data_IF_962731990319
#
_entry.id   IF_962731990319
#
_cell.length_a   1.000
_cell.length_b   1.000
_cell.length_c   1.000
_cell.angle_alpha   90.00
_cell.angle_beta   90.00
_cell.angle_gamma   90.00
#
_symmetry.space_group_name_H-M   'P 1'
#
loop_
_entity.id
_entity.type
_entity.pdbx_description
1 polymer ?
#
# COMPACT_ATOMS: atom_id res chain seq x y z
N UNK A 1 -32.56 -18.74 29.50
CA UNK A 1 -32.96 -17.36 30.19
C UNK A 1 -31.62 -16.67 30.17
N UNK A 2 -31.17 -16.03 31.70
CA UNK A 2 -30.04 -14.75 31.37
C UNK A 2 -29.32 -15.23 30.54
N UNK A 3 -28.70 -16.21 29.99
CA UNK A 3 -27.35 -16.71 29.19
C UNK A 3 -27.70 -15.90 27.67
N UNK A 4 -29.06 -16.73 27.03
CA UNK A 4 -30.01 -16.22 25.83
C UNK A 4 -29.99 -14.55 25.80
N UNK A 5 -30.51 -14.41 26.60
CA UNK A 5 -30.14 -12.53 26.86
C UNK A 5 -29.74 -11.97 27.01
N UNK A 6 -28.03 -12.50 27.53
CA UNK A 6 -27.30 -11.96 26.90
C UNK A 6 -26.61 -11.75 26.12
N UNK A 7 -26.50 -13.14 25.34
CA UNK A 7 -26.41 -13.08 23.92
C UNK A 7 -27.23 -12.24 22.92
N UNK A 8 -28.14 -12.07 23.07
CA UNK A 8 -29.29 -11.69 21.77
C UNK A 8 -29.06 -9.90 22.57
N UNK A 9 -28.58 -9.26 23.94
CA UNK A 9 -28.65 -8.23 23.77
C UNK A 9 -26.73 -7.75 23.64
N UNK A 10 -25.69 -8.54 23.16
CA UNK A 10 -24.03 -8.40 22.38
C UNK A 10 -24.49 -8.49 21.25
N UNK A 11 -25.65 -9.10 20.68
CA UNK A 11 -25.80 -9.21 19.11
C UNK A 11 -26.17 -7.69 18.85
N UNK A 12 -27.43 -7.55 19.55
CA UNK A 12 -27.94 -6.09 19.39
C UNK A 12 -27.40 -4.84 19.35
N UNK A 13 -25.69 -4.94 19.49
CA UNK A 13 -25.15 -4.12 20.12
C UNK A 13 -23.86 -4.29 19.34
N UNK A 14 -23.90 -4.91 18.42
CA UNK A 14 -22.34 -5.23 17.29
C UNK A 14 -22.86 -3.95 16.64
N UNK A 15 -22.11 -3.29 15.59
CA UNK A 15 -22.04 -2.70 14.39
C UNK A 15 -23.02 -3.36 13.08
N UNK A 16 -23.95 -2.82 12.53
CA UNK A 16 -25.39 -2.97 11.56
C UNK A 16 -25.96 -4.59 12.18
N UNK A 17 -26.28 -4.52 13.71
CA UNK A 17 -27.27 -5.53 13.83
C UNK A 17 -28.72 -5.09 13.72
N UNK A 18 -28.87 -3.53 13.77
CA UNK A 18 -30.49 -2.87 13.29
C UNK A 18 -30.73 -3.20 11.60
N UNK A 19 -29.93 -3.65 10.84
CA UNK A 19 -30.14 -3.66 9.50
C UNK A 19 -30.57 -5.02 9.22
N UNK A 20 -31.90 -4.29 8.48
CA UNK A 20 -32.81 -5.09 8.00
C UNK A 20 -32.32 -5.89 6.97
N UNK A 21 -32.30 -7.06 7.00
CA UNK A 21 -31.56 -8.00 5.38
C UNK A 21 -32.32 -8.70 4.70
N UNK A 22 -32.67 -8.18 3.53
CA UNK A 22 -33.48 -9.32 2.61
C UNK A 22 -33.39 -10.95 2.37
N UNK A 23 -34.45 -11.72 1.41
CA UNK A 23 -34.11 -12.78 1.52
C UNK A 23 -32.64 -13.07 0.75
N UNK A 24 -32.51 -12.49 -0.26
CA UNK A 24 -31.03 -12.45 -1.43
C UNK A 24 -29.97 -12.12 -0.37
N UNK A 25 -30.30 -11.34 0.51
CA UNK A 25 -28.82 -10.59 1.35
C UNK A 25 -28.46 -11.87 2.61
N UNK A 26 -29.71 -12.51 2.73
CA UNK A 26 -29.39 -13.51 3.84
C UNK A 26 -28.07 -15.07 3.83
N UNK A 27 -29.64 -15.26 2.08
CA UNK A 27 -28.35 -16.46 1.32
C UNK A 27 -27.01 -15.97 0.92
N UNK A 28 -26.44 -14.46 0.48
CA UNK A 28 -25.41 -14.16 0.17
C UNK A 28 -24.61 -14.18 1.99
N UNK A 29 -25.01 -13.34 3.15
CA UNK A 29 -24.69 -13.53 4.43
C UNK A 29 -24.22 -15.33 4.70
N UNK A 30 -25.09 -16.19 4.72
CA UNK A 30 -24.54 -17.22 4.69
C UNK A 30 -23.29 -18.15 4.41
N UNK A 31 -23.43 -17.69 3.18
CA UNK A 31 -22.09 -17.90 2.03
C UNK A 31 -20.70 -17.55 2.59
N UNK A 32 -20.95 -15.94 2.61
CA UNK A 32 -19.47 -15.09 3.08
C UNK A 32 -19.76 -15.57 4.68
N UNK A 33 -20.25 -16.25 5.62
CA UNK A 33 -20.12 -16.98 7.16
C UNK A 33 -19.81 -17.91 6.85
N UNK A 34 -20.06 -19.25 6.11
CA UNK A 34 -19.37 -20.33 5.33
C UNK A 34 -17.86 -20.06 5.54
N UNK A 35 -17.97 -19.22 4.47
CA UNK A 35 -16.44 -18.83 3.84
C UNK A 35 -15.34 -18.57 5.09
N UNK A 36 -15.85 -17.65 5.71
CA UNK A 36 -15.04 -17.04 7.24
C UNK A 36 -14.93 -18.05 8.20
N UNK A 37 -15.71 -19.22 8.62
CA UNK A 37 -15.98 -20.30 9.12
C UNK A 37 -15.14 -21.34 8.86
N UNK A 38 -15.03 -21.47 7.57
CA UNK A 38 -14.12 -22.91 6.87
C UNK A 38 -12.13 -22.07 6.98
N UNK A 39 -12.45 -20.35 7.19
CA UNK A 39 -10.91 -19.97 6.90
C UNK A 39 -10.04 -19.66 8.38
N UNK A 40 -11.49 -19.80 9.59
CA UNK A 40 -11.09 -20.01 11.17
C UNK A 40 -10.90 -21.58 11.69
N UNK A 41 -12.15 -22.51 11.00
CA UNK A 41 -11.76 -23.46 11.58
C UNK A 41 -10.24 -24.08 10.81
N UNK A 42 -9.13 -23.94 9.73
CA UNK A 42 -8.54 -23.97 9.52
C UNK A 42 -7.38 -23.65 9.86
N UNK A 43 -7.40 -22.36 10.57
CA UNK A 43 -6.63 -21.73 11.79
C UNK A 43 -6.46 -22.54 13.05
N UNK A 44 -7.72 -22.99 13.11
CA UNK A 44 -7.21 -23.33 14.84
C UNK A 44 -7.15 -25.24 14.87
N UNK A 45 -7.21 -25.09 13.57
CA UNK A 45 -6.61 -27.09 13.32
C UNK A 45 -5.17 -27.08 12.76
N UNK A 46 -4.77 -26.17 12.57
CA UNK A 46 -3.33 -25.93 12.05
C UNK A 46 -2.57 -25.13 12.96
N UNK A 47 -3.28 -24.54 13.86
CA UNK A 47 -3.06 -23.68 14.71
C UNK A 47 -1.90 -21.72 14.35
N UNK A 48 -2.58 -21.76 13.02
CA UNK A 48 -1.83 -21.13 11.85
C UNK A 48 -3.11 -20.02 11.66
N UNK A 49 -3.11 -18.76 12.24
CA UNK A 49 -4.40 -17.58 11.72
C UNK A 49 -3.22 -16.61 11.36
N UNK A 50 -3.18 -16.46 10.05
CA UNK A 50 -2.88 -15.75 8.59
C UNK A 50 -2.69 -13.90 9.66
N UNK A 51 -3.85 -13.48 10.10
CA UNK A 51 -4.08 -12.44 10.36
C UNK A 51 -3.36 -12.28 11.91
N UNK A 52 -3.03 -13.07 12.56
CA UNK A 52 -2.29 -13.05 13.60
C UNK A 52 -0.30 -12.80 13.44
N UNK A 53 0.19 -12.77 12.81
CA UNK A 53 0.77 -12.41 11.48
C UNK A 53 1.42 -11.06 11.14
N UNK A 54 2.53 -11.11 11.17
CA UNK A 54 3.25 -9.66 10.15
C UNK A 54 2.33 -9.43 8.72
N UNK A 55 2.10 -8.64 8.38
CA UNK A 55 1.04 -8.50 7.16
C UNK A 55 1.82 -8.71 6.08
N UNK A 56 3.49 -8.18 5.83
CA UNK A 56 4.33 -8.87 4.81
C UNK A 56 4.35 -10.57 4.77
N UNK A 57 4.13 -11.04 5.34
CA UNK A 57 4.45 -12.38 5.35
C UNK A 57 3.01 -13.55 4.88
N UNK A 58 1.94 -12.55 4.74
CA UNK A 58 0.93 -13.28 4.54
C UNK A 58 -0.30 -11.98 3.46
N UNK A 59 0.56 -11.26 3.22
CA UNK A 59 -0.22 -10.22 2.15
C UNK A 59 -0.41 -10.72 0.93
N UNK A 60 0.20 -12.47 0.18
CA UNK A 60 0.05 -12.41 -0.91
C UNK A 60 -0.83 -14.11 -0.77
N UNK A 61 -1.04 -14.35 0.32
CA UNK A 61 -1.61 -15.63 0.81
C UNK A 61 -3.41 -15.33 0.96
N UNK A 62 -3.54 -14.04 1.44
CA UNK A 62 -4.66 -13.37 1.65
C UNK A 62 -5.45 -13.39 0.21
N UNK A 63 -4.74 -12.88 -0.77
CA UNK A 63 -5.06 -12.56 -1.82
C UNK A 63 -5.59 -13.64 -2.77
N UNK A 64 -5.32 -14.86 -2.64
CA UNK A 64 -5.90 -15.85 -3.36
C UNK A 64 -7.52 -16.70 -2.85
N UNK A 65 -7.84 -16.25 -1.26
CA UNK A 65 -8.80 -16.75 -0.52
C UNK A 65 -9.83 -16.31 -1.11
N UNK A 66 -11.18 -17.35 -0.78
CA UNK A 66 -11.99 -17.27 -1.72
C UNK A 66 -13.03 -15.76 -0.98
N UNK A 67 -13.24 -15.61 0.23
CA UNK A 67 -13.29 -14.66 1.15
C UNK A 67 -12.59 -13.46 0.56
N UNK A 68 -11.16 -13.04 0.31
CA UNK A 68 -10.92 -12.02 0.05
C UNK A 68 -10.99 -11.29 -1.47
N UNK A 69 -11.14 -12.51 -2.39
CA UNK A 69 -12.05 -12.12 -4.16
C UNK A 69 -13.11 -11.65 -3.67
N UNK A 70 -14.14 -12.47 -2.63
CA UNK A 70 -15.77 -11.82 -2.75
C UNK A 70 -15.42 -10.33 -2.43
N UNK A 71 -14.51 -10.12 -1.05
CA UNK A 71 -14.79 -8.80 -0.34
C UNK A 71 -14.09 -7.73 -1.10
N UNK A 72 -13.23 -7.99 -2.28
CA UNK A 72 -12.44 -7.22 -3.01
C UNK A 72 -13.89 -6.84 -3.85
N UNK A 73 -14.89 -7.76 -4.48
CA UNK A 73 -15.82 -7.53 -5.27
C UNK A 73 -17.10 -6.51 -4.54
N UNK A 74 -17.14 -6.04 -3.33
CA UNK A 74 -18.05 -5.50 -2.70
C UNK A 74 -17.72 -3.89 -2.79
N UNK A 75 -18.93 -2.91 -3.09
CA UNK A 75 -19.11 -1.86 -2.96
C UNK A 75 -18.21 -0.89 -1.45
N UNK A 76 -17.56 -0.36 -1.54
CA UNK A 76 -16.71 -0.46 -0.73
C UNK A 76 -17.72 0.97 0.02
N UNK A 77 -17.92 2.05 -0.65
CA UNK A 77 -18.50 3.10 -0.77
C UNK A 77 -17.21 4.01 -0.73
N UNK A 78 -16.49 4.53 0.23
CA UNK A 78 -15.50 6.23 0.47
C UNK A 78 -14.29 5.60 1.08
N UNK A 79 -13.26 5.96 0.87
CA UNK A 79 -11.78 6.03 1.09
C UNK A 79 -11.63 7.11 1.80
N UNK A 80 -12.01 7.47 3.33
CA UNK A 80 -11.89 8.74 4.10
C UNK A 80 -10.67 9.03 4.45
N UNK A 81 -9.58 7.92 4.41
CA UNK A 81 -8.74 8.18 5.15
C UNK A 81 -7.40 7.57 4.54
N UNK A 82 -6.74 8.34 3.84
CA UNK A 82 -5.40 7.98 2.89
C UNK A 82 -4.24 8.89 2.83
N UNK A 83 -2.69 8.90 3.03
CA UNK A 83 -2.28 9.71 2.72
C UNK A 83 -1.92 9.72 1.25
N UNK A 84 -2.01 10.83 0.46
CA UNK A 84 -1.90 10.79 -1.25
C UNK A 84 -0.44 10.05 -1.48
N UNK A 85 0.57 10.70 -0.97
CA UNK A 85 1.75 9.63 -1.85
C UNK A 85 1.71 8.04 -1.61
N UNK A 86 0.69 7.83 -0.62
CA UNK A 86 1.29 6.15 0.33
C UNK A 86 0.25 5.71 -0.66
N UNK A 87 -1.09 6.05 -1.84
CA UNK A 87 -1.80 5.22 -2.05
C UNK A 87 -1.37 3.70 -3.08
N UNK A 88 -0.83 4.34 -4.11
CA UNK A 88 -0.60 3.79 -5.32
C UNK A 88 0.86 2.66 -4.87
N UNK A 89 1.19 1.46 -5.73
CA UNK A 89 1.54 0.73 -5.21
C UNK A 89 3.12 0.89 -5.56
N UNK A 90 4.55 0.70 -4.82
CA UNK A 90 5.81 0.73 -5.08
C UNK A 90 6.40 0.88 -6.66
N UNK A 91 6.22 -0.44 -6.94
CA UNK A 91 6.02 -0.38 -8.85
C UNK A 91 5.23 0.52 -9.81
N UNK A 92 4.39 1.90 -9.39
CA UNK A 92 3.82 2.80 -9.86
C UNK A 92 5.07 3.80 -9.64
N UNK A 93 5.48 4.27 -8.67
CA UNK A 93 6.73 4.86 -8.12
C UNK A 93 7.94 4.50 -9.27
N UNK A 94 8.46 3.43 -9.15
CA UNK A 94 9.46 3.07 -9.89
C UNK A 94 8.86 3.36 -11.23
N UNK A 95 8.14 2.94 -12.00
CA UNK A 95 7.25 3.36 -12.83
C UNK A 95 7.93 5.15 -13.79
N UNK A 96 7.45 5.89 -12.39
CA UNK A 96 7.79 7.34 -12.41
C UNK A 96 9.07 7.66 -12.34
N UNK A 97 10.29 6.81 -12.03
CA UNK A 97 11.54 7.26 -12.38
C UNK A 97 12.01 7.18 -13.58
N UNK A 98 11.05 6.06 -14.78
CA UNK A 98 11.26 6.17 -16.64
C UNK A 98 10.97 7.21 -16.73
N UNK A 99 10.49 8.38 -16.34
CA UNK A 99 10.13 9.97 -17.12
C UNK A 99 11.38 10.47 -17.44
N UNK A 100 11.51 11.48 -18.76
CA UNK A 100 13.40 11.97 -19.36
C UNK A 100 12.91 13.16 -17.88
N UNK A 101 13.85 13.51 -18.24
CA UNK A 101 14.66 15.17 -17.36
C UNK A 101 14.64 14.80 -15.71
N UNK A 102 14.85 13.34 -15.34
CA UNK A 102 14.81 12.98 -13.73
C UNK A 102 16.28 12.66 -13.94
N UNK A 103 16.61 13.66 -12.64
CA UNK A 103 17.95 13.40 -12.10
C UNK A 103 18.15 12.48 -10.68
N UNK A 104 18.93 11.88 -10.15
CA UNK A 104 18.85 11.11 -8.98
C UNK A 104 20.24 11.75 -8.41
N UNK A 105 20.21 11.65 -7.21
CA UNK A 105 21.47 11.89 -6.23
C UNK A 105 20.96 10.89 -5.07
N UNK A 106 22.33 9.86 -4.80
CA UNK A 106 22.63 9.09 -4.02
C UNK A 106 23.34 9.36 -2.96
N UNK A 107 22.88 9.85 -2.24
CA UNK A 107 23.35 10.25 -0.10
C UNK A 107 23.20 8.86 0.47
N UNK A 108 25.00 8.61 1.32
CA UNK A 108 24.89 7.33 2.09
C UNK A 108 23.65 6.61 2.45
N UNK A 109 22.57 7.29 3.05
CA UNK A 109 21.09 6.05 3.24
C UNK A 109 19.92 6.95 2.53
N UNK A 110 19.96 7.64 1.99
CA UNK A 110 18.97 8.29 0.73
C UNK A 110 19.24 8.61 -0.35
N UNK A 111 18.24 8.52 -1.27
CA UNK A 111 18.16 8.50 -2.90
C UNK A 111 17.03 10.19 -2.94
N UNK A 112 17.74 11.04 -3.13
CA UNK A 112 16.84 12.66 -3.74
C UNK A 112 16.96 12.55 -5.47
N UNK A 113 15.62 13.09 -5.49
CA UNK A 113 14.79 12.99 -7.49
C UNK A 113 14.60 14.40 -7.11
N UNK A 114 15.03 14.66 -8.82
CA UNK A 114 14.55 16.09 -9.05
C UNK A 114 14.15 16.08 -10.67
N UNK A 115 13.26 16.23 -10.99
CA UNK A 115 13.11 17.00 -12.50
C UNK A 115 13.70 18.49 -12.45
N UNK A 116 14.51 18.23 -13.95
CA UNK A 116 14.78 19.40 -14.63
C UNK A 116 15.48 19.30 -15.89
N UNK A 117 15.37 20.43 -16.85
CA UNK A 117 15.60 20.49 -17.65
C UNK A 117 17.25 20.48 -18.17
N UNK A 118 17.91 20.76 -17.34
CA UNK A 118 19.62 21.18 -16.57
C UNK A 118 19.82 20.62 -15.25
N UNK A 119 21.05 20.44 -15.59
CA UNK A 119 21.78 19.67 -14.11
C UNK A 119 21.95 20.40 -12.99
N UNK A 120 20.95 19.54 -12.10
CA UNK A 120 20.30 20.86 -11.18
C UNK A 120 21.35 21.62 -9.89
N UNK A 121 21.48 22.43 -9.81
CA UNK A 121 22.76 22.79 -8.86
C UNK A 121 22.91 23.20 -7.79
N UNK A 122 21.59 22.53 -7.07
CA UNK A 122 21.14 22.01 -5.54
C UNK A 122 22.37 21.18 -4.70
N UNK A 123 22.19 20.82 -3.31
CA UNK A 123 23.46 20.65 -2.73
C UNK A 123 22.96 19.18 -2.84
N UNK A 124 24.05 18.37 -3.71
CA UNK A 124 24.02 16.66 -3.47
C UNK A 124 25.44 16.67 -3.30
N UNK A 125 25.71 15.73 -2.49
CA UNK A 125 27.33 15.47 -1.98
C UNK A 125 28.63 14.89 -2.73
N UNK A 126 27.39 13.89 -3.99
CA UNK A 126 28.65 13.02 -4.86
C UNK A 126 28.63 14.31 -6.15
N UNK A 127 26.87 13.99 -7.04
CA UNK A 127 27.06 14.76 -8.49
C UNK A 127 25.08 14.31 -8.82
N UNK A 128 24.99 15.22 -9.30
CA UNK A 128 23.36 14.58 -9.97
C UNK A 128 23.44 13.64 -11.19
N UNK A 129 23.15 12.97 -11.25
CA UNK A 129 23.37 11.79 -12.15
C UNK A 129 21.59 12.04 -13.29
N UNK A 130 21.64 12.18 -14.54
CA UNK A 130 20.06 11.75 -14.98
C UNK A 130 20.09 10.15 -15.01
N UNK A 131 18.94 10.08 -14.48
CA UNK A 131 18.22 8.60 -14.34
C UNK A 131 18.50 7.61 -15.44
N UNK A 132 18.24 7.83 -16.56
CA UNK A 132 18.24 7.79 -17.84
C UNK A 132 19.83 6.68 -17.90
N UNK A 133 20.86 7.40 -17.86
CA UNK A 133 21.98 7.39 -17.97
C UNK A 133 22.39 6.46 -16.86
N UNK A 134 21.99 6.39 -16.00
CA UNK A 134 22.57 5.97 -14.10
C UNK A 134 21.97 4.69 -14.91
N UNK A 135 21.04 4.10 -15.26
CA UNK A 135 19.81 2.87 -15.34
C UNK A 135 20.98 2.14 -15.95
N UNK A 136 21.50 2.87 -17.32
CA UNK A 136 22.12 1.82 -18.28
C UNK A 136 23.57 1.83 -18.09
N UNK A 137 24.51 2.07 -16.88
CA UNK A 137 25.69 2.57 -16.26
C UNK A 137 25.90 1.41 -15.90
N UNK A 138 27.50 0.66 -16.23
CA UNK A 138 27.82 -0.80 -16.32
C UNK A 138 27.86 -0.94 -14.61
N UNK A 139 28.07 0.13 -13.59
CA UNK A 139 28.37 0.45 -12.63
C UNK A 139 27.06 -0.07 -11.63
N UNK A 140 26.12 -0.79 -12.17
CA UNK A 140 24.83 -1.36 -11.22
C UNK A 140 24.20 -2.93 -12.08
N UNK A 141 25.13 -3.14 -13.31
CA UNK A 141 25.66 -4.38 -13.28
C UNK A 141 24.14 -4.84 -14.63
N UNK A 142 23.12 -4.48 -14.13
CA UNK A 142 21.71 -5.10 -15.01
C UNK A 142 20.38 -3.55 -14.09
N UNK A 143 19.72 -3.54 -15.24
CA UNK A 143 18.68 -2.61 -15.43
C UNK A 143 17.66 -3.29 -13.97
N UNK A 144 17.06 -4.76 -14.51
CA UNK A 144 16.45 -5.35 -13.64
C UNK A 144 17.14 -5.02 -12.22
N UNK A 145 18.36 -5.34 -11.58
CA UNK A 145 18.95 -4.98 -10.33
C UNK A 145 18.39 -3.94 -9.82
N UNK A 146 19.63 -2.96 -10.46
CA UNK A 146 19.13 -1.68 -10.22
C UNK A 146 17.32 -0.97 -10.02
N UNK A 147 16.49 -1.38 -10.81
CA UNK A 147 15.06 -1.82 -10.47
C UNK A 147 14.41 -1.85 -9.44
N UNK A 148 15.16 -3.15 -8.85
CA UNK A 148 15.00 -4.10 -7.36
C UNK A 148 15.72 -3.38 -6.65
N UNK A 149 16.77 -2.84 -6.60
CA UNK A 149 17.49 -1.84 -5.13
C UNK A 149 16.50 -0.62 -5.03
N UNK A 150 15.83 0.26 -6.44
CA UNK A 150 15.29 1.16 -6.05
C UNK A 150 14.22 1.02 -5.47
N UNK A 151 13.37 0.13 -5.89
CA UNK A 151 11.70 -0.28 -5.44
C UNK A 151 11.96 -0.62 -3.95
N UNK A 152 13.07 -1.30 -3.20
CA UNK A 152 13.29 -1.36 -1.93
C UNK A 152 13.05 0.36 -1.12
N UNK A 153 13.97 1.12 -1.75
CA UNK A 153 13.14 2.82 -1.35
C UNK A 153 11.62 3.13 -1.19
N UNK A 154 10.91 2.38 -2.05
CA UNK A 154 9.15 2.85 -2.17
C UNK A 154 8.53 1.78 -1.38
N UNK A 155 9.29 1.30 -0.56
CA UNK A 155 8.44 0.15 0.01
C UNK A 155 8.66 -0.36 1.83
N UNK A 156 7.96 -0.27 2.55
CA UNK A 156 8.62 -0.97 3.96
C UNK A 156 8.70 -2.23 4.14
N UNK A 157 7.76 -3.39 2.80
CA UNK A 157 8.34 -4.73 2.98
C UNK A 157 9.57 -5.16 2.16
N UNK A 158 10.12 -5.97 3.51
CA UNK A 158 11.01 -6.67 4.15
C UNK A 158 10.97 -7.97 5.13
N UNK A 159 11.94 -8.97 4.86
CA UNK A 159 11.90 -9.90 5.15
C UNK A 159 12.59 -9.96 6.33
N UNK A 160 11.52 -10.65 7.27
CA UNK A 160 12.11 -10.72 8.93
C UNK A 160 11.59 -9.08 9.34
N UNK A 161 11.05 -8.72 9.09
CA UNK A 161 10.93 -6.91 9.55
C UNK A 161 10.76 -6.85 11.08
N UNK A 162 10.56 -7.87 11.56
CA UNK A 162 10.58 -8.04 13.78
C UNK A 162 12.62 -7.93 13.97
N UNK A 163 13.32 -8.31 12.92
CA UNK A 163 14.59 -7.85 13.28
C UNK A 163 15.13 -6.75 12.52
N UNK A 164 14.83 -6.40 11.02
CA UNK A 164 15.09 -5.02 10.75
C UNK A 164 14.38 -3.92 11.06
N UNK A 165 12.97 -3.92 11.86
CA UNK A 165 12.45 -2.78 12.54
C UNK A 165 12.47 -3.56 13.91
N UNK A 166 13.64 -3.01 14.79
CA UNK A 166 13.73 -3.47 16.60
C UNK A 166 12.67 -2.70 17.06
N UNK A 167 12.33 -1.60 16.82
CA UNK A 167 11.26 -0.42 17.52
C UNK A 167 10.67 0.33 16.65
N UNK A 168 9.98 1.16 17.11
CA UNK A 168 8.66 2.06 16.58
C UNK A 168 9.41 2.93 15.75
N UNK A 169 10.67 3.94 16.27
CA UNK A 169 11.59 4.55 15.76
C UNK A 169 12.02 4.11 14.52
N UNK A 170 12.73 3.29 13.98
CA UNK A 170 12.84 2.85 13.16
C UNK A 170 12.24 2.28 11.85
N UNK A 171 11.15 2.02 12.85
CA UNK A 171 9.85 1.89 11.57
C UNK A 171 9.23 2.96 10.53
N UNK A 172 9.26 3.69 12.05
CA UNK A 172 8.70 5.36 11.62
C UNK A 172 9.58 5.84 10.78
N UNK A 173 11.21 6.40 10.93
CA UNK A 173 12.46 6.64 10.06
C UNK A 173 11.99 6.24 8.98
N UNK A 174 11.84 4.86 8.18
CA UNK A 174 11.94 4.39 6.98
C UNK A 174 10.70 5.04 6.47
N UNK A 175 9.29 4.68 7.40
CA UNK A 175 8.36 5.33 6.81
C UNK A 175 8.04 6.79 6.02
N UNK A 176 9.08 7.91 6.96
CA UNK A 176 8.91 9.19 6.62
C UNK A 176 9.83 9.46 5.69
N UNK A 177 11.20 8.37 5.43
CA UNK A 177 11.69 8.55 4.78
C UNK A 177 11.66 8.39 3.03
N UNK A 178 10.66 7.60 3.00
CA UNK A 178 10.09 7.15 1.31
C UNK A 178 9.05 8.30 1.07
N UNK A 179 8.26 9.09 2.02
CA UNK A 179 7.40 10.10 1.57
C UNK A 179 8.65 12.18 1.29
N UNK A 180 9.84 11.64 2.34
CA UNK A 180 11.20 12.43 1.54
C UNK A 180 11.04 12.50 0.51
N UNK A 181 11.65 11.09 0.43
CA UNK A 181 12.51 10.83 -0.96
C UNK A 181 11.30 10.68 -2.36
N UNK A 182 9.70 10.48 -2.00
CA UNK A 182 8.83 10.33 -3.31
C UNK A 182 8.29 12.20 -3.08
N UNK A 183 8.36 13.03 -2.33
CA UNK A 183 8.14 14.20 -2.51
C UNK A 183 8.33 14.80 -3.75
N UNK A 184 9.59 15.33 -4.18
CA UNK A 184 9.81 15.38 -5.32
C UNK A 184 9.57 15.08 -6.70
N UNK A 185 9.16 13.60 -6.71
CA UNK A 185 8.56 13.06 -7.63
C UNK A 185 7.11 13.26 -7.85
N UNK A 186 6.39 13.50 -6.94
CA UNK A 186 4.83 13.83 -7.10
C UNK A 186 4.64 15.14 -7.24
N UNK A 187 5.52 16.46 -6.95
CA UNK A 187 5.25 17.56 -6.86
C UNK A 187 5.78 17.68 -8.19
N UNK A 188 6.03 17.43 -9.44
CA UNK A 188 6.31 17.61 -10.71
C UNK A 188 4.96 17.51 -11.28
N UNK A 189 4.65 18.69 -11.54
CA UNK A 189 3.18 19.04 -12.35
C UNK A 189 2.59 18.53 -13.23
N UNK A 190 3.26 17.40 -14.24
CA UNK A 190 2.36 16.14 -14.87
C UNK A 190 2.77 15.16 -14.36
N UNK A 191 3.41 15.06 -13.55
CA UNK A 191 3.08 13.61 -12.19
C UNK A 191 1.62 14.01 -11.69
N UNK A 192 1.82 14.98 -11.06
CA UNK A 192 0.68 15.21 -10.44
C UNK A 192 -0.91 14.95 -11.03
N UNK A 193 -0.72 15.65 -11.67
CA UNK A 193 -2.17 15.34 -13.00
C UNK A 193 -2.07 13.92 -13.18
N UNK A 194 -1.18 13.15 -13.45
CA UNK A 194 -1.44 11.46 -13.98
C UNK A 194 -2.07 10.71 -12.69
N UNK A 195 -1.04 11.41 -11.29
CA UNK A 195 -1.17 10.49 -10.16
C UNK A 195 -2.42 10.81 -9.58
N UNK A 196 -3.44 11.97 -10.02
CA UNK A 196 -4.24 11.57 -9.29
C UNK A 196 -5.67 10.77 -10.23
N UNK A 197 -5.28 10.80 -11.56
CA UNK A 197 -6.59 10.31 -12.66
C UNK A 197 -6.05 8.98 -12.36
N UNK A 198 -4.72 8.29 -11.96
CA UNK A 198 -4.27 7.00 -12.12
C UNK A 198 -5.04 6.48 -10.31
N UNK A 199 -4.90 7.27 -9.41
CA UNK A 199 -5.52 6.74 -8.28
C UNK A 199 -7.08 7.23 -8.13
N UNK A 200 -7.77 7.51 -9.04
CA UNK A 200 -9.29 7.62 -9.34
C UNK A 200 -9.66 5.90 -10.09
N UNK A 201 -8.71 5.62 -10.81
CA UNK A 201 -8.59 4.70 -11.71
C UNK A 201 -8.55 3.28 -10.84
N UNK A 202 -7.70 3.26 -10.08
CA UNK A 202 -7.51 2.22 -9.35
C UNK A 202 -8.71 2.53 -8.35
N UNK A 203 -9.00 2.77 -7.36
CA UNK A 203 -10.29 2.98 -6.89
C UNK A 203 -11.65 2.55 -7.18
N UNK A 204 -11.68 3.04 -8.07
CA UNK A 204 -12.80 2.45 -9.25
C UNK A 204 -12.80 0.96 -9.85
N UNK A 205 -11.71 0.72 -9.85
CA UNK A 205 -11.19 -0.98 -9.73
C UNK A 205 -11.41 -1.81 -8.55
N UNK A 206 -11.14 -0.37 -7.47
CA UNK A 206 -11.39 -1.60 -6.33
C UNK A 206 -13.14 -1.80 -5.79
N UNK A 207 -13.69 -1.03 -6.62
CA UNK A 207 -14.99 -0.61 -5.95
C UNK A 207 -15.07 0.17 -4.91
N UNK A 208 -14.32 1.51 -5.02
CA UNK A 208 -14.55 2.55 -3.95
C UNK A 208 -14.83 3.51 -4.89
N UNK A 209 -15.82 3.85 -4.86
CA UNK A 209 -16.60 5.22 -5.27
C UNK A 209 -16.13 6.82 -5.30
N UNK A 210 -15.78 7.18 -3.64
CA UNK A 210 -14.87 8.01 -3.27
C UNK A 210 -13.61 8.23 -2.60
N UNK A 211 -12.97 9.41 -3.11
CA UNK A 211 -12.00 9.73 -1.88
C UNK A 211 -11.95 10.63 -1.16
N UNK A 212 -11.25 10.82 0.20
CA UNK A 212 -11.49 11.94 0.93
C UNK A 212 -9.38 12.73 0.70
N UNK A 213 -9.27 13.89 0.03
CA UNK A 213 -7.94 14.22 -0.32
C UNK A 213 -7.38 15.19 1.09
N UNK A 214 -8.23 15.58 2.06
CA UNK A 214 -7.79 16.22 3.13
C UNK A 214 -6.24 15.98 3.87
N UNK A 215 -5.93 14.90 3.60
CA UNK A 215 -4.38 14.05 4.29
C UNK A 215 -3.49 14.50 2.89
N UNK A 216 -3.59 15.51 2.03
CA UNK A 216 -2.41 15.66 0.74
C UNK A 216 -1.74 16.85 1.26
N UNK A 217 -0.76 16.70 2.56
CA UNK A 217 0.47 17.76 2.41
C UNK A 217 1.34 17.31 1.41
N UNK A 218 1.41 18.99 0.61
CA UNK A 218 1.81 19.10 -0.64
C UNK A 218 3.90 19.10 -0.37
#
# INVERSE_FOLDING_TARGET
MKEENCYRKNFSMMLGSDIVISDSEIKVNNFIMDLKYKELDNAFNHQVFNKSQHFFNYKDKIKSTELFKLLHQMPKGALLHAQSKGILSPDYVLELTYMDDLYVCFDNKSIQFKYAKKTPTNHCKIQWLLMKDTRYSSRFGSVQKFDRELRNHFSMVVDNPNEVYTNINEAWQKYEQYFITTSTLFCYKPVWEKFFYDTLNMLRKENVMYIDWIRSTI
#
